data_IF_810130538210
#
_entry.id   IF_810130538210
#
_cell.length_a   1.000
_cell.length_b   1.000
_cell.length_c   1.000
_cell.angle_alpha   90.00
_cell.angle_beta   90.00
_cell.angle_gamma   90.00
#
_symmetry.space_group_name_H-M   'P 1'
#
loop_
_entity.id
_entity.type
_entity.pdbx_description
1 polymer ?
#
# COMPACT_ATOMS: atom_id res chain seq x y z
N UNK A 1 -11.32 6.29 -2.85
CA UNK A 1 -9.70 6.30 -3.43
C UNK A 1 -9.66 4.89 -2.68
N UNK A 2 -8.91 4.18 -3.50
CA UNK A 2 -8.34 2.76 -3.12
C UNK A 2 -6.47 2.68 -3.05
N UNK A 3 -6.28 3.02 -2.32
CA UNK A 3 -4.45 2.78 -2.29
C UNK A 3 -3.84 1.52 -1.74
N UNK A 4 -3.59 0.98 -2.78
CA UNK A 4 -2.44 -0.44 -2.68
C UNK A 4 -1.47 -0.56 -2.59
N UNK A 5 -0.62 -0.30 -1.25
CA UNK A 5 0.36 -0.83 -0.68
C UNK A 5 1.03 -1.88 -0.94
N UNK A 6 2.48 -2.22 -2.19
CA UNK A 6 3.02 -3.69 -2.82
C UNK A 6 3.66 -3.51 -1.93
N UNK A 7 4.25 -4.67 -0.88
CA UNK A 7 5.47 -5.08 0.19
C UNK A 7 5.47 -6.48 0.13
N UNK A 8 7.00 -6.75 0.46
CA UNK A 8 7.26 -7.91 0.36
C UNK A 8 7.25 -8.29 2.41
N UNK A 9 6.65 -7.85 3.19
CA UNK A 9 6.76 -7.40 4.72
C UNK A 9 7.73 -7.60 5.48
N UNK A 10 8.45 -6.82 4.86
CA UNK A 10 9.96 -6.37 5.28
C UNK A 10 9.90 -5.28 6.59
N UNK A 11 10.69 -4.94 7.41
CA UNK A 11 10.34 -4.01 8.31
C UNK A 11 10.49 -2.33 7.21
N UNK A 12 11.43 -2.12 6.10
CA UNK A 12 11.08 -0.98 5.44
C UNK A 12 9.73 -0.68 4.70
N UNK A 13 8.91 -2.38 4.34
CA UNK A 13 7.81 -2.14 3.46
C UNK A 13 6.35 -2.07 4.73
N UNK A 14 6.96 -2.42 6.18
CA UNK A 14 5.60 -1.80 7.10
C UNK A 14 5.78 0.00 7.32
N UNK A 15 7.26 0.42 7.43
CA UNK A 15 7.48 1.77 7.54
C UNK A 15 6.84 2.86 6.42
N UNK A 16 6.96 2.15 5.30
CA UNK A 16 6.14 2.58 3.89
C UNK A 16 4.92 2.24 4.51
N UNK A 17 4.03 1.59 4.75
CA UNK A 17 2.35 1.55 4.88
C UNK A 17 2.26 2.05 5.63
N UNK A 18 2.93 2.70 6.82
CA UNK A 18 2.43 3.31 7.90
C UNK A 18 2.68 5.10 7.61
N UNK A 19 3.88 5.54 6.82
CA UNK A 19 3.82 6.57 6.16
C UNK A 19 3.15 6.68 5.25
N UNK A 20 2.47 5.68 4.74
CA UNK A 20 0.88 6.28 3.32
C UNK A 20 -0.16 6.81 4.10
N UNK A 21 -0.07 5.70 5.51
CA UNK A 21 -1.79 5.81 6.19
C UNK A 21 -1.35 7.60 6.77
N UNK A 22 -0.44 8.09 7.20
CA UNK A 22 -0.13 9.33 8.02
C UNK A 22 -0.58 10.39 6.42
N UNK A 23 0.33 9.95 5.42
CA UNK A 23 -0.11 10.99 4.75
C UNK A 23 -1.49 11.41 4.02
N UNK A 24 -2.20 10.09 3.57
CA UNK A 24 -3.46 10.28 3.72
C UNK A 24 -4.42 10.69 4.54
N UNK A 25 -3.88 10.59 5.83
CA UNK A 25 -4.78 11.08 7.23
C UNK A 25 -4.80 12.42 7.15
N UNK A 26 -3.58 13.29 7.02
CA UNK A 26 -2.45 14.29 7.01
C UNK A 26 -3.66 15.41 5.66
N UNK A 27 -3.43 14.76 4.18
CA UNK A 27 -4.19 15.31 3.47
C UNK A 27 -5.73 15.22 3.60
N UNK A 28 -6.38 14.66 4.65
CA UNK A 28 -8.18 14.74 4.87
C UNK A 28 -8.43 13.61 3.37
N UNK A 29 -8.10 12.99 2.80
CA UNK A 29 -8.12 11.90 1.17
C UNK A 29 -8.93 10.94 2.21
N UNK A 30 -10.02 10.54 1.90
CA UNK A 30 -10.68 9.38 2.28
C UNK A 30 -10.07 8.18 1.40
N UNK A 31 -9.41 7.56 1.69
CA UNK A 31 -9.10 6.36 0.85
C UNK A 31 -8.59 4.71 1.66
N UNK A 32 -9.04 3.88 1.36
CA UNK A 32 -9.11 2.70 1.81
C UNK A 32 -7.38 2.23 1.13
N UNK A 33 -6.43 1.79 2.68
CA UNK A 33 -5.25 1.26 1.77
C UNK A 33 -5.17 0.06 2.64
N UNK A 34 -4.88 -1.02 0.99
CA UNK A 34 -4.97 -1.92 1.87
C UNK A 34 -3.18 -2.61 1.09
N UNK A 35 -3.22 -3.54 2.20
CA UNK A 35 -1.40 -3.90 2.45
C UNK A 35 -1.46 -5.36 1.37
N UNK A 36 -0.76 -5.28 0.22
CA UNK A 36 -0.64 -6.69 -0.54
C UNK A 36 1.07 -7.32 -0.14
N UNK A 37 0.98 -8.34 0.28
CA UNK A 37 2.38 -8.77 0.30
C UNK A 37 2.51 -9.69 0.09
N UNK A 38 1.12 -10.42 -0.45
CA UNK A 38 0.86 -11.61 -1.23
C UNK A 38 1.45 -11.63 -2.57
N UNK A 39 2.92 -12.41 -3.12
CA UNK A 39 3.56 -12.59 -4.47
C UNK A 39 2.89 -12.47 -5.37
N UNK A 40 1.51 -13.05 -5.78
CA UNK A 40 0.63 -13.85 -6.68
C UNK A 40 -0.21 -12.15 -7.05
N UNK A 41 -0.77 -11.95 -5.86
CA UNK A 41 -1.68 -10.29 -5.64
C UNK A 41 -0.71 -9.50 -6.43
N UNK A 42 0.60 -9.46 -6.27
CA UNK A 42 1.77 -8.11 -6.87
C UNK A 42 1.94 -8.25 -8.40
N UNK A 43 2.20 -9.45 -8.67
CA UNK A 43 1.99 -9.52 -9.85
C UNK A 43 1.21 -9.63 -11.03
N UNK A 44 -0.09 -9.43 -10.42
CA UNK A 44 -1.25 -9.10 -11.41
C UNK A 44 -1.17 -7.60 -10.82
N UNK A 45 -1.36 -7.23 -9.94
CA UNK A 45 -1.39 -5.65 -10.06
C UNK A 45 -0.55 -5.01 -10.93
N UNK A 46 0.67 -5.36 -10.68
CA UNK A 46 2.36 -4.57 -11.37
C UNK A 46 1.99 -4.98 -13.37
N UNK A 47 0.67 -6.18 -13.29
CA UNK A 47 0.17 -5.79 -15.30
C UNK A 47 -0.37 -5.42 -15.29
N UNK A 48 -1.23 -4.27 -14.34
CA UNK A 48 -2.41 -3.68 -14.59
C UNK A 48 -1.78 -1.79 -14.35
N UNK A 49 -0.78 -1.50 -14.67
CA UNK A 49 -0.18 -0.12 -14.63
C UNK A 49 0.37 -0.29 -15.05
#
# INVERSE_FOLDING_TARGET
MNIKVLGGGCKSCEALLASVKEAVAKKGIDAEIEYITDMENRQRIQKWI
#
